data_IF_190210384773
#
_entry.id   IF_190210384773
#
_cell.length_a   1.000
_cell.length_b   1.000
_cell.length_c   1.000
_cell.angle_alpha   90.00
_cell.angle_beta   90.00
_cell.angle_gamma   90.00
#
_symmetry.space_group_name_H-M   'P 1'
#
loop_
_entity.id
_entity.type
_entity.pdbx_description
1 polymer ?
#
# COMPACT_ATOMS: atom_id res chain seq x y z
N UNK A 1 -15.16 11.04 18.59
CA UNK A 1 -14.23 10.44 17.25
C UNK A 1 -15.15 9.35 16.85
N UNK A 2 -15.64 8.98 15.43
CA UNK A 2 -15.97 8.39 14.99
C UNK A 2 -15.65 6.59 15.29
N UNK A 3 -15.99 5.89 15.60
CA UNK A 3 -15.64 4.56 15.63
C UNK A 3 -14.99 3.84 14.46
N UNK A 4 -13.79 3.56 14.31
CA UNK A 4 -13.47 2.17 13.76
C UNK A 4 -14.43 1.22 12.86
N UNK A 5 -14.29 0.99 11.45
CA UNK A 5 -15.59 0.34 11.10
C UNK A 5 -14.46 -1.48 11.00
N UNK A 6 -12.81 -1.10 11.08
CA UNK A 6 -12.39 -2.57 10.78
C UNK A 6 -11.27 -2.33 11.84
N UNK A 7 -10.46 -3.54 12.08
CA UNK A 7 -9.98 -4.22 13.18
C UNK A 7 -8.38 -3.92 12.91
N UNK A 8 -8.24 -4.59 11.79
CA UNK A 8 -6.49 -4.88 11.26
C UNK A 8 -6.64 -4.51 9.63
N UNK A 9 -6.30 -3.67 9.12
CA UNK A 9 -5.95 -3.37 8.03
C UNK A 9 -4.43 -3.52 7.39
N UNK A 10 -4.18 -3.42 5.92
CA UNK A 10 -3.43 -3.69 5.13
C UNK A 10 -3.34 -2.30 4.65
N UNK A 11 -2.36 -1.53 4.38
CA UNK A 11 -2.28 0.53 4.15
C UNK A 11 -1.50 -0.13 3.19
N UNK A 12 -1.47 0.34 1.54
CA UNK A 12 -0.43 0.31 0.48
C UNK A 12 -0.91 1.91 0.21
N UNK A 13 1.13 2.50 -0.07
CA UNK A 13 1.10 3.70 -0.48
C UNK A 13 2.00 3.18 -1.81
N UNK A 14 1.83 4.50 -2.56
CA UNK A 14 2.97 3.99 -3.73
C UNK A 14 3.99 4.73 -3.52
N UNK A 15 5.01 4.71 -3.60
CA UNK A 15 6.42 5.31 -3.55
C UNK A 15 6.46 6.80 -3.79
N UNK A 16 6.18 6.96 -4.99
CA UNK A 16 5.95 8.17 -5.39
C UNK A 16 5.07 9.39 -4.88
N UNK A 17 4.05 8.53 -3.69
CA UNK A 17 3.46 9.39 -2.70
C UNK A 17 4.65 10.19 -2.03
N UNK A 18 5.05 9.04 -1.63
CA UNK A 18 6.31 9.27 -0.17
C UNK A 18 7.31 10.75 -1.10
N UNK A 19 6.84 11.14 -2.87
CA UNK A 19 8.60 12.06 -2.82
C UNK A 19 7.49 13.73 -2.75
N UNK A 20 6.26 13.65 -2.56
CA UNK A 20 5.85 14.59 -2.49
C UNK A 20 6.01 15.61 -3.64
N UNK A 21 6.48 16.53 -4.06
CA UNK A 21 5.65 17.44 -5.56
C UNK A 21 7.55 17.28 -5.68
N UNK A 22 8.42 16.59 -5.51
CA UNK A 22 9.53 15.99 -6.15
C UNK A 22 9.39 15.22 -6.76
N UNK A 23 9.06 14.55 -6.87
CA UNK A 23 8.01 13.65 -8.21
C UNK A 23 9.31 12.05 -7.83
N UNK A 24 10.84 12.60 -7.45
CA UNK A 24 11.79 11.25 -6.88
C UNK A 24 12.66 11.47 -5.39
N UNK A 25 12.78 10.62 -5.13
CA UNK A 25 13.40 10.44 -3.59
C UNK A 25 12.61 10.49 -2.75
N UNK A 26 12.49 11.31 -1.41
CA UNK A 26 11.82 10.85 0.10
C UNK A 26 11.56 12.62 0.33
N UNK A 27 10.53 12.43 0.44
CA UNK A 27 9.60 14.08 1.21
C UNK A 27 9.40 13.75 2.91
N UNK A 28 10.22 14.47 3.65
CA UNK A 28 9.74 13.90 5.34
C UNK A 28 8.73 14.98 5.66
N UNK A 29 8.28 15.42 5.15
CA UNK A 29 7.14 16.35 5.52
C UNK A 29 5.81 15.45 5.24
N UNK A 30 5.74 14.56 3.89
CA UNK A 30 4.34 13.86 3.35
C UNK A 30 4.81 12.71 4.52
N UNK A 31 5.61 12.17 4.45
CA UNK A 31 6.08 10.94 5.41
C UNK A 31 5.47 11.24 6.77
N UNK A 32 6.02 12.47 6.85
CA UNK A 32 5.64 13.17 8.96
C UNK A 32 4.18 13.10 8.66
N UNK A 33 3.44 13.57 7.75
CA UNK A 33 1.66 13.63 7.58
C UNK A 33 1.55 12.06 7.82
N UNK A 34 1.45 11.32 6.97
CA UNK A 34 1.25 9.79 6.78
C UNK A 34 1.40 9.03 8.28
N UNK A 35 2.99 9.29 8.92
CA UNK A 35 2.58 8.76 10.50
C UNK A 35 2.34 9.22 10.95
N UNK A 36 1.74 10.59 11.41
CA UNK A 36 0.83 11.27 12.02
C UNK A 36 -0.35 10.64 11.63
N UNK A 37 -1.00 10.62 11.20
CA UNK A 37 -2.39 9.51 10.54
C UNK A 37 -2.20 8.09 11.42
N UNK A 38 -1.14 7.30 10.68
CA UNK A 38 -0.80 6.33 11.45
C UNK A 38 -0.76 5.99 12.86
N UNK A 39 -0.39 6.98 13.39
CA UNK A 39 -0.32 7.33 14.87
C UNK A 39 -1.55 7.00 15.45
N UNK A 40 -2.77 8.12 14.62
CA UNK A 40 -4.27 8.12 15.36
C UNK A 40 -4.85 6.64 14.78
N UNK A 41 -4.33 6.04 13.54
CA UNK A 41 -4.93 4.83 13.66
C UNK A 41 -4.69 3.98 15.01
N UNK A 42 -3.31 3.90 15.23
CA UNK A 42 -2.99 2.86 16.19
C UNK A 42 -3.73 3.89 17.57
N UNK A 43 -4.27 5.00 18.33
CA UNK A 43 -4.84 5.22 18.94
C UNK A 43 -6.08 4.58 19.00
N UNK A 44 -7.07 4.88 17.61
CA UNK A 44 -8.31 4.19 17.54
C UNK A 44 -8.40 2.43 18.16
N UNK A 45 -7.01 1.80 18.25
CA UNK A 45 -6.64 0.69 18.27
C UNK A 45 -6.90 -0.55 17.23
N UNK A 46 -6.46 0.45 16.00
CA UNK A 46 -6.57 -0.49 14.56
C UNK A 46 -5.12 -0.69 14.03
N UNK A 47 -5.07 -2.20 13.75
CA UNK A 47 -3.80 -3.04 13.76
C UNK A 47 -3.41 -2.01 11.97
N UNK A 48 -2.19 -2.13 12.12
CA UNK A 48 -1.56 -1.28 10.78
C UNK A 48 -0.38 -2.08 10.29
N UNK A 49 -0.48 -2.87 8.92
CA UNK A 49 0.01 -3.43 8.19
C UNK A 49 0.23 -2.48 7.19
N UNK A 50 1.71 -2.07 6.63
CA UNK A 50 2.20 -0.89 5.84
C UNK A 50 2.87 -1.77 4.58
N UNK A 51 2.68 -1.49 3.29
CA UNK A 51 3.67 -2.03 2.23
C UNK A 51 3.34 -0.36 1.23
N UNK A 52 4.76 -0.05 1.03
CA UNK A 52 5.10 1.03 0.33
C UNK A 52 5.61 0.87 -1.01
N UNK A 53 5.45 1.08 -2.40
CA UNK A 53 6.13 1.40 -3.62
C UNK A 53 7.55 1.75 -3.58
N UNK A 54 8.49 1.28 -4.20
CA UNK A 54 9.58 1.92 -4.95
C UNK A 54 9.62 2.94 -5.88
N UNK A 55 8.66 3.59 -6.38
CA UNK A 55 8.49 4.18 -7.62
C UNK A 55 9.23 5.32 -8.01
N UNK A 56 9.28 6.21 -6.62
CA UNK A 56 9.87 7.30 -6.11
C UNK A 56 11.54 7.03 -6.31
N UNK A 57 12.30 5.95 -6.56
CA UNK A 57 13.20 5.41 -6.55
C UNK A 57 13.51 4.31 -8.30
N UNK A 58 12.88 3.77 -8.26
CA UNK A 58 13.32 3.16 -9.49
C UNK A 58 11.76 2.37 -9.53
N UNK A 59 11.29 2.33 -11.03
CA UNK A 59 10.60 1.88 -11.97
C UNK A 59 10.80 0.61 -12.97
N UNK A 60 11.61 -0.92 -12.40
CA UNK A 60 12.07 -2.29 -13.19
C UNK A 60 11.86 -2.16 -14.65
N UNK A 61 10.42 -2.19 -15.03
CA UNK A 61 9.86 -2.42 -17.02
C UNK A 61 9.97 -0.82 -17.14
N UNK A 62 10.06 -0.21 -16.70
CA UNK A 62 9.85 1.21 -17.24
C UNK A 62 11.50 1.66 -17.69
N UNK A 63 12.39 2.14 -16.29
CA UNK A 63 13.22 2.78 -16.62
C UNK A 63 14.19 1.84 -17.18
N UNK A 64 14.47 0.42 -17.47
CA UNK A 64 15.13 -0.53 -18.18
C UNK A 64 15.30 -0.37 -19.01
N UNK A 65 14.06 0.10 -20.06
CA UNK A 65 14.33 0.41 -21.62
C UNK A 65 14.40 -0.11 -22.40
N UNK A 66 14.76 -1.92 -21.73
CA UNK A 66 15.27 -3.13 -22.92
C UNK A 66 17.00 -2.86 -22.33
N UNK A 67 17.61 -2.09 -21.64
CA UNK A 67 18.76 -2.31 -21.15
C UNK A 67 19.69 -3.14 -20.29
N UNK A 68 18.73 -3.22 -19.32
CA UNK A 68 18.60 -4.46 -18.66
C UNK A 68 17.75 -5.90 -17.94
N UNK A 69 18.21 -6.66 -17.63
CA UNK A 69 17.53 -7.95 -17.69
C UNK A 69 16.74 -7.85 -16.83
N UNK A 70 14.98 -8.51 -16.81
CA UNK A 70 13.92 -8.03 -16.07
C UNK A 70 14.03 -8.51 -14.62
N UNK A 71 14.72 -9.17 -14.22
CA UNK A 71 14.45 -9.99 -12.75
C UNK A 71 15.69 -8.96 -11.44
N UNK A 72 16.86 -8.61 -12.47
CA UNK A 72 17.54 -7.64 -12.38
C UNK A 72 16.96 -5.90 -11.39
N UNK A 73 16.22 -5.96 -12.92
CA UNK A 73 15.34 -4.65 -12.66
C UNK A 73 14.27 -4.70 -11.78
N UNK A 74 13.26 -5.61 -11.57
CA UNK A 74 12.57 -5.52 -10.75
C UNK A 74 13.29 -6.21 -9.05
N UNK A 75 14.63 -6.94 -8.79
CA UNK A 75 15.59 -6.79 -7.47
C UNK A 75 15.69 -5.07 -7.12
N UNK A 76 15.90 -4.17 -8.27
CA UNK A 76 16.64 -2.72 -7.52
C UNK A 76 14.92 -2.33 -7.68
N UNK A 77 13.94 -2.52 -7.74
CA UNK A 77 12.27 -2.03 -6.90
C UNK A 77 12.28 -2.30 -5.93
N UNK A 78 12.89 -3.89 -5.66
CA UNK A 78 12.26 -4.44 -4.61
C UNK A 78 13.19 -3.81 -3.45
N UNK A 79 14.86 -3.42 -3.50
CA UNK A 79 15.19 -2.90 -2.49
C UNK A 79 15.27 -1.31 -2.78
N UNK A 80 14.53 -0.49 -3.90
CA UNK A 80 13.92 0.92 -3.39
C UNK A 80 12.71 0.97 -2.53
N UNK A 81 12.11 -0.35 -2.36
CA UNK A 81 10.85 -0.34 -1.36
C UNK A 81 11.46 -0.37 -0.31
N UNK A 82 12.80 -0.86 0.24
CA UNK A 82 13.16 -1.28 1.60
C UNK A 82 13.85 0.05 1.90
N UNK A 83 14.13 0.84 1.04
CA UNK A 83 14.38 2.39 1.23
C UNK A 83 13.06 3.13 2.14
N UNK A 84 12.46 2.80 1.24
CA UNK A 84 11.13 3.64 1.63
C UNK A 84 10.88 3.29 2.73
N UNK A 85 10.93 1.73 3.38
CA UNK A 85 10.55 1.30 4.66
C UNK A 85 11.02 1.89 5.50
N UNK A 86 12.59 1.75 5.13
CA UNK A 86 13.08 2.21 6.41
C UNK A 86 13.36 3.76 7.17
N UNK A 87 12.59 4.78 5.66
CA UNK A 87 12.55 6.16 5.99
C UNK A 87 11.19 6.59 6.93
N UNK A 88 10.46 5.40 6.31
CA UNK A 88 8.84 5.80 7.03
C UNK A 88 9.09 4.97 8.38
N UNK A 89 10.07 4.54 9.20
CA UNK A 89 10.30 3.13 10.16
C UNK A 89 10.75 4.21 11.16
N UNK A 90 12.04 4.86 10.26
CA UNK A 90 12.62 6.08 11.30
C UNK A 90 11.60 6.95 11.83
N UNK A 91 10.89 7.70 10.71
CA UNK A 91 9.84 9.01 11.08
C UNK A 91 9.03 8.14 12.02
N UNK A 92 8.61 7.21 11.79
CA UNK A 92 7.41 6.60 13.39
C UNK A 92 8.02 6.33 14.54
N UNK A 93 9.43 5.90 14.32
CA UNK A 93 10.19 5.82 15.28
C UNK A 93 10.28 7.56 16.24
N UNK A 94 10.83 8.28 15.65
CA UNK A 94 10.87 9.75 16.01
C UNK A 94 9.50 10.16 16.71
N UNK A 95 8.09 9.72 15.93
CA UNK A 95 6.63 10.33 16.46
C UNK A 95 6.30 9.08 17.58
N UNK A 96 7.46 8.28 18.30
CA UNK A 96 6.98 6.95 19.46
C UNK A 96 5.85 6.45 19.09
N UNK A 97 6.05 5.73 17.49
CA UNK A 97 5.21 5.03 17.28
C UNK A 97 6.02 3.87 17.06
N UNK A 98 5.28 2.41 17.28
CA UNK A 98 6.40 1.29 17.78
C UNK A 98 6.21 0.74 16.41
N UNK A 99 7.17 0.75 15.87
CA UNK A 99 7.44 0.00 14.49
C UNK A 99 8.42 -0.71 14.33
N UNK A 100 8.37 -1.88 12.99
CA UNK A 100 9.04 -3.07 12.68
C UNK A 100 9.42 -2.99 11.14
N UNK A 101 10.15 -3.27 10.53
CA UNK A 101 10.68 -3.87 9.27
C UNK A 101 10.51 -5.45 9.12
N UNK A 102 9.82 -5.61 8.32
CA UNK A 102 9.79 -7.09 7.66
C UNK A 102 9.95 -6.92 6.40
N UNK A 103 11.54 -7.83 5.62
CA UNK A 103 11.70 -8.31 4.48
C UNK A 103 11.53 -8.99 3.86
N UNK A 104 11.04 -9.40 2.58
CA UNK A 104 10.97 -10.88 2.02
C UNK A 104 11.78 -11.43 1.14
N UNK A 105 13.34 -10.42 1.03
CA UNK A 105 14.23 -10.82 0.99
C UNK A 105 15.23 -10.95 2.31
N UNK A 106 15.52 -11.86 2.63
CA UNK A 106 16.78 -12.06 3.76
C UNK A 106 17.99 -10.66 3.74
N UNK A 107 17.82 -9.47 4.68
CA UNK A 107 18.88 -9.26 4.79
C UNK A 107 18.95 -8.13 6.24
N UNK A 108 19.43 -9.42 7.26
CA UNK A 108 19.13 -9.21 8.77
C UNK A 108 19.76 -8.15 9.62
N UNK A 109 21.01 -7.81 8.67
CA UNK A 109 21.91 -6.74 9.64
C UNK A 109 20.71 -5.32 9.10
N UNK A 110 19.73 -4.91 8.50
CA UNK A 110 19.02 -4.30 7.58
C UNK A 110 17.21 -4.02 8.52
N UNK A 111 16.73 -5.18 8.28
CA UNK A 111 15.44 -5.38 8.47
C UNK A 111 14.80 -7.02 9.30
N UNK A 112 14.32 -7.02 9.71
CA UNK A 112 13.58 -8.69 10.07
C UNK A 112 13.41 -9.49 8.61
N UNK A 113 13.72 -10.88 8.44
CA UNK A 113 13.11 -11.59 7.92
C UNK A 113 11.71 -11.98 7.60
N UNK A 114 10.92 -11.76 6.78
CA UNK A 114 9.25 -11.53 6.77
C UNK A 114 9.27 -13.10 8.04
N UNK A 115 8.13 -13.26 8.59
CA UNK A 115 7.80 -14.35 9.26
C UNK A 115 6.26 -14.06 9.67
N UNK A 116 5.23 -14.78 9.25
CA UNK A 116 3.62 -14.55 9.11
C UNK A 116 3.29 -14.35 10.85
N UNK A 117 3.89 -15.75 11.56
CA UNK A 117 3.45 -15.27 13.18
C UNK A 117 4.17 -14.48 13.31
N UNK A 118 5.15 -13.78 13.25
CA UNK A 118 6.15 -12.29 13.45
C UNK A 118 5.31 -11.15 13.64
N UNK A 119 5.00 -10.89 12.21
CA UNK A 119 3.96 -10.10 11.40
C UNK A 119 2.53 -9.86 13.00
N UNK A 120 2.03 -11.29 12.71
CA UNK A 120 0.34 -11.09 13.81
C UNK A 120 0.79 -10.54 14.74
N UNK A 121 1.88 -11.29 15.48
CA UNK A 121 2.63 -10.86 16.69
C UNK A 121 2.88 -9.40 17.32
N UNK A 122 3.64 -8.79 16.03
CA UNK A 122 3.55 -7.01 15.55
C UNK A 122 2.50 -6.65 15.99
N UNK A 123 1.51 -6.91 15.38
CA UNK A 123 0.17 -6.02 14.94
C UNK A 123 -1.02 -6.30 16.26
N UNK A 124 -0.69 -7.27 17.08
CA UNK A 124 -1.29 -7.35 18.28
C UNK A 124 -1.36 -6.74 19.39
N UNK A 125 0.52 -6.18 19.43
CA UNK A 125 1.47 -5.70 20.26
C UNK A 125 1.16 -4.36 19.86
N UNK A 126 0.23 -3.82 19.06
CA UNK A 126 0.26 -2.93 18.70
C UNK A 126 1.32 -1.73 17.73
N UNK A 127 2.26 -2.35 17.30
CA UNK A 127 3.42 -2.30 16.67
C UNK A 127 2.64 -1.96 15.42
N UNK A 128 3.52 -0.96 14.45
CA UNK A 128 3.08 -1.14 12.77
C UNK A 128 4.22 -2.06 12.41
N UNK A 129 3.32 -2.53 11.49
CA UNK A 129 4.64 -3.54 10.48
C UNK A 129 4.86 -3.13 8.97
N UNK A 130 6.03 -2.30 8.81
CA UNK A 130 6.14 -2.18 7.87
C UNK A 130 6.86 -3.42 6.76
N UNK A 131 6.35 -3.90 5.32
CA UNK A 131 6.54 -5.11 4.73
C UNK A 131 7.50 -4.39 3.40
N UNK A 132 8.84 -4.61 3.16
CA UNK A 132 9.64 -4.43 2.40
C UNK A 132 10.09 -5.54 1.70
N UNK A 133 10.40 -4.83 0.53
CA UNK A 133 10.94 -6.15 -0.87
C UNK A 133 9.72 -6.69 -1.53
N UNK A 134 8.90 -6.10 -1.28
CA UNK A 134 7.36 -6.66 -2.13
C UNK A 134 7.39 -8.10 -1.90
N UNK A 135 7.04 -8.95 -2.83
CA UNK A 135 6.94 -10.30 -2.55
C UNK A 135 8.04 -11.49 -2.09
N UNK A 136 9.08 -10.78 -3.17
CA UNK A 136 9.88 -11.24 -2.79
C UNK A 136 11.14 -12.42 -3.81
N UNK A 137 9.94 -11.79 -4.61
CA UNK A 137 10.22 -12.90 -6.33
C UNK A 137 9.90 -11.33 -7.51
N UNK A 138 10.66 -11.40 -8.33
CA UNK A 138 10.15 -11.01 -9.86
C UNK A 138 9.10 -10.63 -10.50
N UNK A 139 8.42 -10.19 -11.29
CA UNK A 139 7.85 -9.97 -11.80
C UNK A 139 6.51 -9.57 -11.25
N UNK A 140 6.34 -9.64 -10.12
CA UNK A 140 5.26 -9.07 -9.11
C UNK A 140 5.29 -7.59 -8.97
N UNK A 141 3.90 -6.88 -8.80
CA UNK A 141 3.99 -5.59 -8.27
C UNK A 141 4.14 -5.24 -7.20
N UNK A 142 3.80 -4.39 -6.61
CA UNK A 142 3.32 -3.68 -5.21
C UNK A 142 2.16 -3.96 -4.57
N UNK A 143 1.15 -4.55 -5.58
CA UNK A 143 -0.34 -4.15 -5.25
C UNK A 143 -0.55 -5.44 -4.80
N UNK A 144 0.37 -6.49 -6.00
CA UNK A 144 0.24 -7.96 -5.48
C UNK A 144 1.28 -8.76 -4.31
N UNK A 145 1.99 -7.70 -3.92
CA UNK A 145 2.52 -7.98 -3.00
C UNK A 145 1.57 -7.01 -1.05
N UNK A 146 0.77 -5.94 -1.37
CA UNK A 146 0.00 -5.61 -0.62
C UNK A 146 -0.78 -6.82 -0.41
N UNK A 147 -1.91 -7.23 -1.27
CA UNK A 147 -2.79 -8.33 -1.20
C UNK A 147 -2.33 -9.79 -0.40
N UNK A 148 -1.13 -10.11 -1.13
CA UNK A 148 -0.46 -11.50 -0.28
C UNK A 148 -0.57 -11.05 1.54
N UNK A 149 0.11 -9.84 1.25
CA UNK A 149 0.62 -9.63 2.94
C UNK A 149 -0.94 -9.23 3.93
N UNK A 150 -1.77 -8.52 2.80
CA UNK A 150 -2.96 -8.56 3.63
C UNK A 150 -3.56 -10.20 3.76
N UNK A 151 -3.93 -10.88 2.92
CA UNK A 151 -4.49 -12.12 3.07
C UNK A 151 -3.47 -13.13 4.46
N UNK A 152 -2.06 -12.69 4.33
CA UNK A 152 -1.20 -13.37 5.35
C UNK A 152 -1.42 -13.02 6.81
N UNK A 153 -2.05 -11.89 7.09
CA UNK A 153 -1.76 -11.25 7.95
C UNK A 153 -3.34 -11.18 8.69
N UNK A 154 -4.43 -11.94 7.87
CA UNK A 154 -6.07 -11.73 7.76
C UNK A 154 -5.99 -10.14 7.75
N UNK A 155 -6.33 -8.90 7.34
CA UNK A 155 -6.46 -7.64 7.17
C UNK A 155 -7.87 -7.97 6.70
N UNK A 156 -8.50 -6.86 7.12
CA UNK A 156 -10.04 -7.11 6.72
C UNK A 156 -10.05 -6.38 5.93
N UNK A 157 -9.43 -5.37 5.45
CA UNK A 157 -9.62 -4.62 3.93
C UNK A 157 -8.04 -4.14 3.99
N UNK A 158 -7.85 -3.72 2.31
CA UNK A 158 -7.16 -2.79 2.08
C UNK A 158 -7.15 -1.94 1.88
N UNK A 159 -6.24 -1.05 2.19
CA UNK A 159 -6.54 0.47 1.96
C UNK A 159 -5.45 0.77 0.90
N UNK A 160 -6.05 1.35 -0.67
CA UNK A 160 -5.16 1.16 -1.70
C UNK A 160 -5.15 2.92 -1.95
N UNK A 161 -3.82 3.82 -0.92
CA UNK A 161 -4.08 5.14 -1.48
C UNK A 161 -3.29 5.49 -2.23
N UNK A 162 -3.45 5.78 -3.54
CA UNK A 162 -3.27 6.36 -4.62
C UNK A 162 -3.19 7.92 -4.94
N UNK A 163 -2.72 8.00 -6.38
CA UNK A 163 -2.85 9.70 -6.81
C UNK A 163 -4.29 9.49 -7.23
N UNK A 164 -5.61 8.63 -7.84
CA UNK A 164 -6.00 8.58 -8.24
C UNK A 164 -7.29 8.37 -6.78
N UNK A 165 -8.77 8.91 -7.06
CA UNK A 165 -9.53 9.75 -6.07
C UNK A 165 -10.57 8.38 -5.92
N UNK A 166 -10.60 7.17 -7.10
CA UNK A 166 -11.23 6.14 -6.82
C UNK A 166 -11.01 5.31 -8.62
N UNK A 167 -11.62 4.83 -8.87
CA UNK A 167 -12.14 4.33 -10.17
C UNK A 167 -13.46 4.60 -10.92
N UNK A 168 -12.83 5.16 -12.27
CA UNK A 168 -13.86 5.72 -12.89
C UNK A 168 -14.49 4.51 -14.01
N UNK A 169 -15.32 4.74 -15.11
CA UNK A 169 -15.72 4.54 -16.37
C UNK A 169 -14.85 4.33 -17.64
N UNK A 170 -14.10 5.24 -17.35
CA UNK A 170 -12.49 5.56 -18.26
C UNK A 170 -11.99 6.73 -17.12
N UNK A 171 -10.97 6.73 -18.02
CA UNK A 171 -9.86 7.84 -17.76
C UNK A 171 -10.51 9.25 -17.65
N UNK A 172 -10.63 9.97 -16.35
CA UNK A 172 -11.40 11.02 -16.15
C UNK A 172 -10.74 12.72 -17.06
N UNK A 173 -9.17 12.02 -17.36
CA UNK A 173 -8.51 13.08 -17.82
C UNK A 173 -8.76 13.01 -19.57
N UNK A 174 -9.09 11.87 -20.01
CA UNK A 174 -9.11 11.92 -21.33
C UNK A 174 -10.90 12.07 -22.10
N UNK A 175 -11.83 11.59 -21.23
CA UNK A 175 -12.96 11.62 -21.14
C UNK A 175 -13.92 12.33 -19.49
N UNK A 176 -14.17 13.53 -20.34
CA UNK A 176 -14.52 14.12 -19.27
C UNK A 176 -16.45 13.61 -18.84
N UNK A 177 -16.58 12.75 -19.42
CA UNK A 177 -18.15 11.98 -19.59
C UNK A 177 -17.46 10.95 -18.24
N UNK A 178 -16.65 10.36 -18.23
CA UNK A 178 -16.08 9.30 -16.99
C UNK A 178 -16.96 9.22 -15.61
N UNK A 179 -17.71 8.43 -14.94
CA UNK A 179 -18.05 8.53 -13.89
C UNK A 179 -17.47 7.48 -13.18
N UNK A 180 -17.43 8.21 -11.71
CA UNK A 180 -16.83 7.44 -10.53
C UNK A 180 -17.47 6.36 -10.07
N UNK A 181 -17.08 5.26 -9.74
CA UNK A 181 -17.94 4.17 -9.34
C UNK A 181 -17.64 4.43 -7.65
N UNK A 182 -18.92 4.32 -7.26
CA UNK A 182 -18.86 4.36 -4.77
C UNK A 182 -18.51 3.14 -4.51
N UNK A 183 -18.99 1.52 -5.16
CA UNK A 183 -18.58 0.76 -5.49
C UNK A 183 -18.85 -0.18 -6.49
N UNK A 184 -17.89 -1.40 -7.06
CA UNK A 184 -17.55 -2.17 -8.25
C UNK A 184 -17.23 -3.41 -7.58
N UNK A 185 -17.38 -4.90 -8.58
CA UNK A 185 -17.19 -5.71 -8.50
C UNK A 185 -15.64 -5.90 -8.79
N UNK A 186 -15.00 -7.31 -8.14
CA UNK A 186 -13.77 -7.92 -8.86
C UNK A 186 -13.80 -8.24 -10.45
N UNK A 187 -15.20 -8.90 -10.73
CA UNK A 187 -15.42 -9.19 -11.60
C UNK A 187 -15.75 -8.25 -12.91
N UNK A 188 -16.30 -6.75 -12.68
CA UNK A 188 -16.45 -5.73 -13.19
C UNK A 188 -15.00 -5.00 -13.90
N UNK A 189 -14.07 -5.05 -12.57
CA UNK A 189 -13.06 -4.45 -12.79
C UNK A 189 -11.60 -5.41 -13.82
N UNK A 190 -11.68 -6.70 -13.79
CA UNK A 190 -11.32 -7.37 -14.95
C UNK A 190 -11.62 -7.32 -16.54
N UNK A 191 -13.12 -7.55 -16.15
CA UNK A 191 -14.11 -7.66 -17.72
C UNK A 191 -14.20 -6.55 -18.29
N UNK A 192 -13.65 -5.32 -17.71
CA UNK A 192 -13.67 -3.71 -18.06
C UNK A 192 -12.12 -3.82 -17.67
N UNK A 193 -11.15 -4.28 -17.65
CA UNK A 193 -10.03 -3.96 -17.43
C UNK A 193 -9.67 -2.52 -16.65
N UNK A 194 -9.98 -2.24 -16.24
CA UNK A 194 -10.15 -1.09 -15.25
C UNK A 194 -8.93 -0.82 -14.25
N UNK A 195 -8.18 0.35 -14.43
CA UNK A 195 -6.89 0.22 -13.24
C UNK A 195 -7.08 0.41 -12.02
N UNK A 196 -7.31 -0.36 -11.37
CA UNK A 196 -7.50 -0.35 -9.82
C UNK A 196 -6.18 -0.52 -9.06
N UNK A 197 -5.44 -2.14 -9.71
CA UNK A 197 -4.26 -2.66 -9.30
C UNK A 197 -4.28 -3.80 -10.72
N UNK A 198 -2.83 -4.23 -10.62
CA UNK A 198 -2.76 -5.39 -11.72
C UNK A 198 -3.73 -6.64 -11.60
N UNK A 199 -4.09 -7.33 -12.84
CA UNK A 199 -4.42 -8.32 -12.49
C UNK A 199 -4.22 -9.68 -11.81
N UNK A 200 -3.24 -9.65 -11.27
CA UNK A 200 -2.53 -10.95 -10.76
C UNK A 200 -3.41 -10.45 -9.00
N UNK A 201 -3.07 -9.39 -8.53
CA UNK A 201 -3.81 -8.61 -7.32
C UNK A 201 -5.07 -8.48 -6.92
N UNK A 202 -5.70 -7.96 -8.36
CA UNK A 202 -7.04 -8.28 -8.58
C UNK A 202 -7.88 -9.65 -8.32
N UNK A 203 -7.05 -10.68 -8.99
CA UNK A 203 -7.77 -12.24 -8.83
C UNK A 203 -7.56 -12.37 -7.64
N UNK A 204 -6.03 -12.17 -6.72
CA UNK A 204 -5.58 -12.68 -5.67
C UNK A 204 -6.54 -11.91 -4.25
N UNK A 205 -6.77 -11.17 -4.49
CA UNK A 205 -8.12 -10.34 -3.83
C UNK A 205 -9.14 -10.58 -3.53
N UNK A 206 -10.05 -11.22 -5.08
CA UNK A 206 -11.12 -11.17 -5.22
C UNK A 206 -11.15 -13.29 -4.80
N UNK A 207 -10.26 -13.82 -4.71
CA UNK A 207 -9.66 -15.23 -4.38
C UNK A 207 -10.11 -15.20 -2.80
N UNK A 208 -9.57 -14.55 -2.18
CA UNK A 208 -9.43 -14.35 -0.42
C UNK A 208 -10.59 -13.83 -0.36
N UNK A 209 -11.42 -12.80 -0.72
CA UNK A 209 -13.08 -11.54 -0.61
C UNK A 209 -12.47 -10.96 0.59
N UNK A 210 -10.71 -10.23 0.36
CA UNK A 210 -10.57 -9.32 0.72
C UNK A 210 -11.16 -7.68 -0.26
N UNK A 211 -11.55 -6.67 0.61
CA UNK A 211 -12.29 -5.82 0.11
C UNK A 211 -10.78 -4.82 -0.32
N UNK A 212 -11.24 -3.63 -1.51
CA UNK A 212 -9.99 -3.17 -1.79
C UNK A 212 -10.67 -1.96 -1.97
N UNK A 213 -10.23 -0.68 -0.89
CA UNK A 213 -10.52 0.87 -0.85
C UNK A 213 -8.99 1.29 -1.69
N UNK A 214 -9.68 1.79 -2.76
CA UNK A 214 -9.24 3.03 -3.62
C UNK A 214 -9.49 4.41 -3.21
N UNK A 215 -8.35 5.15 -2.52
CA UNK A 215 -8.95 6.57 -2.30
C UNK A 215 -7.54 7.58 -2.58
N UNK A 216 -7.68 9.10 -2.73
CA UNK A 216 -6.89 9.71 -3.51
C UNK A 216 -5.45 10.25 -1.71
N UNK A 217 -4.30 9.77 -1.42
CA UNK A 217 -3.62 10.55 -0.76
C UNK A 217 -3.61 11.36 -0.45
N UNK A 218 -3.51 12.60 -1.29
CA UNK A 218 -3.47 14.06 -1.18
C UNK A 218 -4.07 14.63 0.12
N UNK A 219 -4.86 14.44 0.41
CA UNK A 219 -5.77 14.51 2.08
C UNK A 219 -5.12 13.08 3.09
N UNK A 220 -4.00 12.92 3.82
CA UNK A 220 -3.99 11.63 4.63
C UNK A 220 -4.83 11.45 4.98
N UNK A 221 -5.78 12.37 5.77
CA UNK A 221 -6.37 12.30 6.92
C UNK A 221 -7.85 11.04 5.84
N UNK A 222 -7.85 11.24 5.37
CA UNK A 222 -8.94 9.99 4.21
C UNK A 222 -8.65 8.36 4.19
N UNK A 223 -7.51 8.30 5.40
CA UNK A 223 -7.10 6.72 5.81
C UNK A 223 -8.12 6.62 7.28
N UNK A 224 -7.98 7.82 7.92
CA UNK A 224 -8.78 7.86 9.37
C UNK A 224 -10.49 8.27 8.75
N UNK A 225 -10.88 8.89 7.83
CA UNK A 225 -12.13 8.53 7.04
C UNK A 225 -12.68 7.50 6.86
N UNK A 226 -11.94 6.74 5.55
CA UNK A 226 -11.76 5.41 5.37
C UNK A 226 -11.55 4.31 6.37
N UNK A 227 -10.99 4.18 7.12
CA UNK A 227 -11.61 3.63 8.82
C UNK A 227 -12.78 3.52 9.44
N UNK A 228 -13.02 4.59 9.52
CA UNK A 228 -14.70 5.07 9.67
C UNK A 228 -15.85 4.69 9.26
N UNK A 229 -15.00 4.11 8.09
CA UNK A 229 -16.18 3.69 7.16
C UNK A 229 -16.91 4.82 6.41
N UNK A 230 -16.41 6.46 5.64
CA UNK A 230 -16.74 7.27 5.36
C UNK A 230 -16.98 6.50 3.74
N UNK A 231 -17.26 7.07 2.68
CA UNK A 231 -17.00 6.64 1.38
C UNK A 231 -15.83 7.67 0.87
N UNK A 232 -14.70 7.80 0.52
CA UNK A 232 -13.59 8.53 0.58
C UNK A 232 -13.13 8.34 -1.29
N UNK A 233 -13.75 7.01 -1.52
CA UNK A 233 -13.24 6.64 -2.98
C UNK A 233 -14.52 6.02 -3.56
N UNK A 234 -13.29 4.51 -3.99
CA UNK A 234 -13.79 3.58 -4.63
C UNK A 234 -13.74 1.88 -4.01
N UNK A 235 -14.81 1.45 -3.43
CA UNK A 235 -14.76 0.06 -2.65
C UNK A 235 -14.65 -1.03 -4.13
N UNK A 236 -14.13 -2.14 -3.83
CA UNK A 236 -13.49 -3.06 -4.57
C UNK A 236 -13.96 -4.60 -3.54
N UNK A 237 -15.20 -5.35 -4.03
CA UNK A 237 -15.53 -6.08 -3.34
C UNK A 237 -16.39 -6.92 -4.29
N UNK A 238 -16.58 -8.10 -3.36
CA UNK A 238 -17.85 -9.24 -4.23
C UNK A 238 -19.21 -8.43 -4.61
#
# INVERSE_FOLDING_TARGET
MAKPVYKRVLLKISGEALAGDKHTGLDFEVIGQVCDVIKECLDMGVQVGLVVGGGNFWRGAKNSGGAMERTRADHMGMLATVMNCLAVADVCEQKGIPVRVQTAIEMRAVAEPYIRSRAIRHLEKGRVVIFGAGTGNPYFSTDTAAVLRAAEIDADVILLAKNADGVYTADPVKDPTAVKYDVITYDDVLAQHLAVMDSTATSLSMDNHIPVLLFALKDPRNIIRALCGENVGTIVKE
#
